data_IF_035162274692
#
_entry.id   IF_035162274692
#
_cell.length_a   1.000
_cell.length_b   1.000
_cell.length_c   1.000
_cell.angle_alpha   90.00
_cell.angle_beta   90.00
_cell.angle_gamma   90.00
#
_symmetry.space_group_name_H-M   'P 1'
#
loop_
_entity.id
_entity.type
_entity.pdbx_description
1 polymer ?
#
# COMPACT_ATOMS: atom_id res chain seq x y z
N UNK A 1 4.73 13.33 -5.60
CA UNK A 1 4.75 12.66 -4.73
C UNK A 1 5.98 12.25 -3.98
N UNK A 2 6.12 10.75 -4.91
CA UNK A 2 6.91 9.72 -5.14
C UNK A 2 8.53 10.35 -5.20
N UNK A 3 8.53 11.50 -6.52
CA UNK A 3 9.85 11.85 -6.54
C UNK A 3 10.38 12.91 -5.55
N UNK A 4 9.30 13.80 -5.04
CA UNK A 4 9.30 14.40 -3.64
C UNK A 4 9.62 13.56 -2.46
N UNK A 5 9.16 12.44 -2.22
CA UNK A 5 9.55 11.88 -1.03
C UNK A 5 11.28 11.39 -1.31
N UNK A 6 11.36 11.15 -2.38
CA UNK A 6 12.80 10.79 -2.65
C UNK A 6 14.24 11.51 -2.83
N UNK A 7 13.34 13.16 -2.78
CA UNK A 7 14.11 14.09 -3.21
C UNK A 7 14.61 14.48 -1.50
N UNK A 8 13.74 14.49 -0.73
CA UNK A 8 13.58 14.71 0.60
C UNK A 8 14.57 13.82 1.16
N UNK A 9 14.86 12.48 0.99
CA UNK A 9 15.43 11.27 1.89
C UNK A 9 16.61 11.08 0.85
N UNK A 10 16.96 11.24 0.23
CA UNK A 10 17.43 11.25 -1.28
C UNK A 10 17.55 10.27 -2.24
N UNK A 11 17.95 10.26 -3.47
CA UNK A 11 18.08 9.18 -4.17
C UNK A 11 18.79 7.90 -4.16
N UNK A 12 19.94 8.38 -3.15
CA UNK A 12 21.03 7.07 -2.72
C UNK A 12 20.61 6.47 -1.37
N UNK A 13 19.64 7.35 -0.36
CA UNK A 13 18.78 6.49 0.65
C UNK A 13 17.94 5.34 0.21
N UNK A 14 16.83 6.21 -0.99
CA UNK A 14 16.57 5.24 -1.58
C UNK A 14 16.92 3.77 -2.29
N UNK A 15 17.80 4.11 -2.91
CA UNK A 15 18.58 3.04 -3.82
C UNK A 15 18.98 1.76 -2.83
N UNK A 16 19.89 2.12 -1.06
CA UNK A 16 20.32 1.53 -0.46
C UNK A 16 18.88 1.30 0.34
N UNK A 17 17.85 1.48 0.25
CA UNK A 17 16.68 1.01 1.01
C UNK A 17 16.14 -0.47 0.02
N UNK A 18 15.65 -0.31 -1.20
CA UNK A 18 15.64 -1.49 -2.28
C UNK A 18 16.77 -2.20 -2.12
N UNK A 19 18.24 -1.83 -2.09
CA UNK A 19 19.20 -3.00 -1.99
C UNK A 19 18.92 -4.03 -0.79
N UNK A 20 18.29 -3.36 0.34
CA UNK A 20 17.89 -3.97 1.69
C UNK A 20 16.37 -4.84 1.60
N UNK A 21 15.65 -4.77 0.59
CA UNK A 21 14.94 -5.53 0.18
C UNK A 21 15.15 -6.71 -1.00
N UNK A 22 16.19 -6.92 -0.74
CA UNK A 22 16.57 -7.92 -1.73
C UNK A 22 16.89 -7.79 -3.34
N UNK A 23 16.92 -6.44 -3.77
CA UNK A 23 16.67 -6.33 -5.34
C UNK A 23 18.43 -6.35 -5.29
N UNK A 24 18.62 -7.16 -6.27
CA UNK A 24 20.62 -6.81 -6.44
C UNK A 24 20.22 -6.37 -8.13
N UNK A 25 19.41 -6.34 -8.87
CA UNK A 25 19.66 -6.01 -10.39
C UNK A 25 20.32 -4.52 -10.27
N UNK A 26 19.74 -3.91 -9.43
CA UNK A 26 20.05 -1.92 -9.22
C UNK A 26 21.61 -2.21 -9.54
N UNK A 27 22.36 -0.92 -10.12
CA UNK A 27 23.25 -0.37 -10.09
C UNK A 27 23.88 1.10 -9.61
N UNK A 28 24.64 1.28 -9.26
CA UNK A 28 25.02 2.77 -9.08
C UNK A 28 24.41 3.61 -10.07
N UNK A 29 24.17 3.37 -11.13
CA UNK A 29 23.71 3.83 -12.33
C UNK A 29 22.29 4.65 -12.46
N UNK A 30 21.48 3.21 -10.84
CA UNK A 30 20.10 3.81 -10.72
C UNK A 30 19.48 4.84 -9.61
N UNK A 31 20.92 5.61 -9.09
CA UNK A 31 20.78 6.37 -8.01
C UNK A 31 19.91 7.52 -8.52
N UNK A 32 19.12 7.60 -9.02
CA UNK A 32 18.21 8.53 -9.85
C UNK A 32 17.14 9.41 -9.21
N UNK A 33 16.77 10.10 -8.96
CA UNK A 33 15.20 10.79 -8.58
C UNK A 33 14.53 10.07 -8.66
N UNK A 34 14.05 9.40 -10.18
CA UNK A 34 13.01 8.73 -10.86
C UNK A 34 13.30 7.60 -10.62
N UNK A 35 14.02 6.98 -9.65
CA UNK A 35 14.12 5.74 -9.04
C UNK A 35 13.16 4.92 -8.85
N UNK A 36 12.04 5.92 -7.70
CA UNK A 36 10.96 5.54 -6.96
C UNK A 36 9.37 5.29 -8.05
N UNK A 37 9.55 5.57 -9.61
CA UNK A 37 8.98 5.78 -10.57
C UNK A 37 8.86 4.02 -11.26
N UNK A 38 10.19 3.46 -10.97
CA UNK A 38 10.65 1.83 -11.75
C UNK A 38 10.79 1.75 -12.92
N UNK A 39 11.79 3.05 -12.77
CA UNK A 39 13.13 2.96 -14.07
C UNK A 39 13.95 1.64 -13.94
N UNK A 40 14.44 1.25 -12.46
CA UNK A 40 15.54 0.04 -12.39
C UNK A 40 14.48 -0.86 -13.26
N UNK A 41 15.66 -1.78 -13.37
CA UNK A 41 15.29 -3.48 -14.05
C UNK A 41 15.12 -4.52 -13.23
N UNK A 42 14.06 -5.02 -12.63
CA UNK A 42 13.96 -6.06 -11.36
C UNK A 42 13.27 -7.49 -12.15
N UNK A 43 14.21 -8.58 -11.28
CA UNK A 43 13.84 -10.03 -11.94
C UNK A 43 12.50 -9.99 -11.13
N UNK A 44 11.56 -11.01 -11.73
CA UNK A 44 9.80 -11.57 -10.82
C UNK A 44 10.34 -12.19 -9.60
N UNK A 45 11.47 -12.69 -9.53
CA UNK A 45 11.55 -13.52 -7.95
C UNK A 45 12.30 -12.34 -6.95
N UNK A 46 13.12 -11.61 -7.49
CA UNK A 46 13.51 -10.83 -6.35
C UNK A 46 12.49 -9.60 -6.25
N UNK A 47 11.26 -8.99 -7.22
CA UNK A 47 9.89 -8.44 -6.76
C UNK A 47 9.54 -9.00 -5.79
N UNK A 48 8.93 -10.49 -6.21
CA UNK A 48 8.05 -11.31 -5.07
C UNK A 48 8.68 -11.22 -3.39
N UNK A 49 10.12 -11.37 -3.30
CA UNK A 49 11.18 -11.26 -2.17
C UNK A 49 10.84 -9.92 -1.75
N UNK A 50 10.66 -8.81 -2.29
CA UNK A 50 11.12 -7.84 -1.77
C UNK A 50 9.68 -7.55 -1.08
N UNK A 51 8.36 -7.70 -1.93
CA UNK A 51 6.78 -7.56 -1.57
C UNK A 51 6.70 -8.49 -0.23
N UNK A 52 7.63 -9.75 -0.26
CA UNK A 52 7.13 -10.86 0.53
C UNK A 52 7.45 -10.63 2.21
N UNK A 53 8.57 -9.31 2.26
CA UNK A 53 9.16 -7.94 3.14
C UNK A 53 7.72 -8.07 3.96
N UNK A 54 6.64 -7.24 3.56
CA UNK A 54 5.61 -6.53 3.97
C UNK A 54 4.47 -7.05 4.66
N UNK A 55 4.28 -8.62 4.25
CA UNK A 55 3.21 -9.18 4.69
C UNK A 55 4.03 -10.47 6.08
N UNK A 56 5.63 -9.92 6.04
CA UNK A 56 6.37 -10.55 7.37
C UNK A 56 7.10 -10.31 8.01
N UNK A 57 5.86 -9.23 8.27
CA UNK A 57 6.22 -8.18 9.94
C UNK A 57 7.62 -7.10 9.28
N UNK A 58 8.39 -6.89 8.18
CA UNK A 58 9.45 -6.09 7.87
C UNK A 58 10.80 -6.75 7.47
N UNK A 59 10.43 -8.15 7.70
CA UNK A 59 11.29 -9.36 6.99
C UNK A 59 11.31 -9.69 6.00
N UNK A 60 13.01 -9.60 5.60
CA UNK A 60 13.50 -9.92 4.13
C UNK A 60 13.84 -11.55 4.44
N UNK A 61 13.49 -11.96 3.65
CA UNK A 61 14.11 -13.96 3.83
C UNK A 61 14.61 -13.60 2.27
N UNK A 62 15.70 -14.59 2.24
CA UNK A 62 16.36 -14.63 1.22
C UNK A 62 15.42 -16.10 0.32
N UNK A 63 14.72 -15.88 -1.40
CA UNK A 63 14.26 -16.80 -1.87
C UNK A 63 14.92 -17.79 -1.83
N UNK A 64 14.59 -19.31 -1.53
CA UNK A 64 15.28 -20.33 -2.07
C UNK A 64 14.59 -21.50 -2.70
N UNK A 65 15.27 -22.09 -3.59
CA UNK A 65 13.88 -23.34 -4.21
C UNK A 65 14.43 -24.80 -4.10
N UNK A 66 15.23 -24.38 -2.68
CA UNK A 66 15.54 -26.04 -2.05
C UNK A 66 15.95 -25.81 -0.78
N UNK A 67 15.33 -26.08 0.37
CA UNK A 67 15.91 -26.09 1.95
C UNK A 67 17.16 -27.52 1.89
N UNK A 68 16.79 -28.60 1.49
CA UNK A 68 18.21 -29.41 2.06
C UNK A 68 17.77 -30.23 0.65
N UNK A 69 19.18 -30.91 0.31
CA UNK A 69 19.50 -32.10 -0.66
C UNK A 69 20.21 -33.55 0.26
N UNK A 70 19.68 -34.73 0.31
CA UNK A 70 19.66 -35.59 1.32
C UNK A 70 20.28 -36.62 -0.14
N UNK A 71 21.04 -37.87 0.26
CA UNK A 71 21.70 -38.39 -0.51
C UNK A 71 20.79 -39.99 -0.44
N UNK A 72 20.75 -40.97 -0.87
CA UNK A 72 20.27 -42.20 -1.01
C UNK A 72 19.61 -42.84 0.19
N UNK A 73 20.66 -42.48 1.08
CA UNK A 73 21.08 -42.99 2.77
C UNK A 73 20.16 -41.85 3.86
N UNK A 74 19.64 -41.24 3.32
CA UNK A 74 19.05 -39.76 3.95
C UNK A 74 19.70 -38.95 4.71
N UNK A 75 21.54 -39.15 4.02
CA UNK A 75 22.52 -37.79 5.09
C UNK A 75 22.01 -36.47 4.31
N UNK A 76 22.55 -35.55 5.31
CA UNK A 76 22.37 -33.99 4.53
C UNK A 76 23.78 -33.64 3.95
N UNK A 77 23.35 -33.70 2.02
CA UNK A 77 24.68 -33.50 1.21
C UNK A 77 24.24 -31.92 1.30
N UNK A 78 23.39 -31.16 1.47
CA UNK A 78 23.70 -29.64 1.30
C UNK A 78 22.30 -29.24 2.18
N UNK A 79 22.67 -28.31 3.11
CA UNK A 79 21.82 -27.43 3.64
C UNK A 79 21.55 -26.18 3.83
N UNK A 80 20.55 -25.58 2.63
CA UNK A 80 20.17 -23.65 2.37
C UNK A 80 19.46 -23.69 3.28
N UNK A 81 19.82 -23.45 4.46
CA UNK A 81 19.09 -22.39 5.52
C UNK A 81 18.71 -21.13 5.16
N UNK A 82 17.48 -20.04 4.32
CA UNK A 82 17.53 -19.05 3.77
C UNK A 82 17.96 -17.77 4.73
N UNK A 83 18.97 -16.91 4.47
CA UNK A 83 19.06 -15.60 5.22
C UNK A 83 17.93 -14.42 5.06
N UNK A 84 17.79 -14.42 6.45
CA UNK A 84 17.11 -13.01 7.07
C UNK A 84 17.58 -12.22 7.16
N UNK A 85 16.60 -10.92 7.16
CA UNK A 85 16.92 -9.71 7.96
C UNK A 85 16.04 -8.65 8.15
N UNK A 86 15.97 -7.74 8.69
CA UNK A 86 15.06 -7.28 9.10
C UNK A 86 15.40 -5.98 8.20
N UNK A 87 14.28 -5.12 8.25
CA UNK A 87 14.65 -4.37 6.41
C UNK A 87 13.86 -2.94 7.07
N UNK A 88 12.48 -2.92 7.53
CA UNK A 88 11.54 -2.22 8.63
C UNK A 88 10.89 -2.47 9.50
N UNK A 89 10.21 -1.48 10.16
CA UNK A 89 9.52 -1.99 11.26
C UNK A 89 8.03 -2.83 10.95
N UNK A 90 7.78 -3.27 11.44
CA UNK A 90 6.14 -3.86 11.60
C UNK A 90 5.66 -3.26 11.87
N UNK A 91 4.96 -2.15 12.52
CA UNK A 91 4.55 -0.88 12.33
C UNK A 91 4.56 -0.52 10.79
N UNK A 92 6.07 -0.34 10.41
CA UNK A 92 5.68 0.42 9.05
C UNK A 92 5.15 -0.60 7.82
N UNK A 93 5.18 -2.24 7.87
CA UNK A 93 4.81 -2.95 7.58
C UNK A 93 3.61 -3.17 7.11
N UNK A 94 3.07 -3.22 8.17
CA UNK A 94 1.23 -2.80 8.65
C UNK A 94 0.64 -1.84 7.66
N UNK A 95 1.51 -0.74 8.23
CA UNK A 95 0.52 0.47 7.62
C UNK A 95 0.72 0.89 6.07
N UNK A 96 2.11 0.49 5.55
CA UNK A 96 1.98 0.05 4.01
C UNK A 96 0.91 -1.34 3.64
N UNK A 97 0.58 -2.70 4.20
CA UNK A 97 0.10 -2.99 4.09
C UNK A 97 -1.47 -2.56 4.16
N UNK A 98 -1.85 -1.85 5.20
CA UNK A 98 -3.38 -1.40 4.81
C UNK A 98 -3.40 -0.41 4.10
N UNK A 99 -2.67 0.61 3.42
CA UNK A 99 -2.46 1.45 2.16
C UNK A 99 -2.36 0.41 0.79
N UNK A 100 -1.63 -0.79 0.99
CA UNK A 100 -1.54 -1.52 -0.66
C UNK A 100 -3.69 -2.28 -0.30
N UNK A 101 -4.24 -2.62 0.48
CA UNK A 101 -5.47 -3.10 0.47
C UNK A 101 -6.16 -2.31 -0.16
N UNK A 102 -6.23 -0.71 -0.10
CA UNK A 102 -7.11 0.38 -0.57
C UNK A 102 -6.99 0.63 -2.06
N UNK A 103 -5.43 -0.33 -2.54
CA UNK A 103 -5.37 -0.24 -4.28
C UNK A 103 -5.78 -1.33 -4.89
N UNK A 104 -6.71 -2.13 -3.99
CA UNK A 104 -7.19 -3.47 -4.27
C UNK A 104 -8.81 -2.63 -4.30
N UNK A 105 -9.18 -2.65 -2.99
CA UNK A 105 -10.62 -2.38 -2.82
C UNK A 105 -11.22 -1.22 -3.46
N UNK A 106 -10.75 0.15 -3.71
CA UNK A 106 -11.05 1.44 -4.29
C UNK A 106 -10.34 1.37 -5.73
N UNK A 107 -8.51 1.15 -5.58
CA UNK A 107 -7.81 1.62 -6.84
C UNK A 107 -7.83 0.81 -8.00
N UNK A 108 -6.42 0.66 -8.73
CA UNK A 108 -5.98 0.34 -9.67
C UNK A 108 -6.09 -1.25 -9.81
N UNK A 109 -5.95 -1.64 -8.32
CA UNK A 109 -5.75 -3.27 -8.15
C UNK A 109 -7.55 -4.08 -8.16
N UNK A 110 -8.44 -3.45 -8.22
CA UNK A 110 -9.87 -4.35 -8.38
C UNK A 110 -9.96 -5.58 -8.93
N UNK A 111 -8.75 -5.43 -10.29
CA UNK A 111 -9.44 -7.13 -10.72
C UNK A 111 -8.11 -8.02 -9.65
N UNK A 112 -7.56 -8.07 -9.24
CA UNK A 112 -6.86 -9.00 -8.40
C UNK A 112 -7.75 -9.18 -7.30
N UNK A 113 -8.60 -8.63 -6.83
CA UNK A 113 -9.62 -9.48 -5.73
C UNK A 113 -10.32 -10.63 -6.32
N UNK A 114 -10.04 -11.60 -5.05
CA UNK A 114 -10.74 -12.74 -5.50
C UNK A 114 -11.73 -12.91 -4.49
N UNK A 115 -11.96 -11.83 -3.62
CA UNK A 115 -13.28 -12.24 -2.79
C UNK A 115 -13.36 -12.94 -1.36
N UNK A 116 -12.29 -13.93 -1.18
CA UNK A 116 -12.42 -14.67 0.33
C UNK A 116 -11.03 -14.06 0.97
N UNK A 117 -10.40 -13.48 0.70
CA UNK A 117 -9.22 -13.08 1.32
C UNK A 117 -9.00 -11.58 1.50
N UNK A 118 -7.96 -11.17 2.41
CA UNK A 118 -7.89 -9.47 2.25
C UNK A 118 -6.91 -9.47 1.40
N UNK A 119 -6.43 -9.06 0.78
CA UNK A 119 -5.70 -8.40 -0.54
C UNK A 119 -5.14 -7.59 -0.44
N UNK A 120 -3.73 -7.34 -0.41
CA UNK A 120 -2.49 -5.94 -0.18
C UNK A 120 -1.75 -6.15 -1.33
N UNK A 121 -1.92 -5.26 -2.56
CA UNK A 121 -0.95 -5.26 -3.97
C UNK A 121 -1.42 -3.83 -4.78
N UNK A 122 0.34 -4.09 -5.29
CA UNK A 122 0.36 -2.49 -6.51
C UNK A 122 0.41 -2.72 -8.02
N UNK A 123 -0.06 -1.80 -8.72
CA UNK A 123 0.18 -2.28 -10.25
C UNK A 123 1.55 -1.43 -10.12
N UNK A 124 2.12 -2.33 -11.62
CA UNK A 124 3.55 -1.76 -12.27
C UNK A 124 3.06 -1.10 -13.64
N UNK A 125 3.35 0.03 -14.26
CA UNK A 125 3.48 -0.13 -15.81
C UNK A 125 4.51 0.80 -16.20
N UNK A 126 5.45 0.31 -17.05
CA UNK A 126 6.58 0.96 -17.87
C UNK A 126 5.83 0.88 -19.08
N UNK A 127 5.95 2.35 -19.47
CA UNK A 127 4.77 3.19 -20.98
C UNK A 127 5.80 3.85 -21.15
N UNK A 128 6.19 3.98 -23.26
CA UNK A 128 6.17 5.49 -23.59
C UNK A 128 5.44 6.51 -23.01
N UNK A 129 5.47 7.59 -24.12
CA UNK A 129 4.64 8.34 -24.30
C UNK A 129 3.58 8.22 -24.99
N UNK A 130 3.11 7.05 -25.67
CA UNK A 130 2.33 6.60 -26.01
C UNK A 130 1.56 5.53 -25.87
N UNK A 131 2.26 4.52 -25.76
CA UNK A 131 1.74 3.09 -24.84
C UNK A 131 2.21 2.35 -23.83
N UNK A 132 1.91 1.54 -23.19
CA UNK A 132 2.62 0.45 -22.22
C UNK A 132 2.94 -0.37 -22.83
N UNK A 133 4.44 -1.10 -22.10
CA UNK A 133 5.02 -2.00 -22.75
C UNK A 133 5.50 -3.46 -21.76
N UNK A 134 5.06 -3.12 -20.40
CA UNK A 134 5.21 -3.69 -19.37
C UNK A 134 4.39 -3.30 -18.43
N UNK A 135 3.14 -4.38 -18.17
CA UNK A 135 2.60 -4.31 -17.30
C UNK A 135 2.55 -5.23 -15.55
N UNK A 136 2.51 -5.57 -14.63
CA UNK A 136 3.43 -5.63 -13.42
C UNK A 136 1.92 -5.56 -12.67
N UNK A 137 1.41 -6.80 -11.43
CA UNK A 137 1.04 -6.64 -10.44
C UNK A 137 1.44 -7.53 -9.13
N UNK A 138 2.29 -6.69 -8.46
CA UNK A 138 2.82 -7.38 -7.16
C UNK A 138 1.64 -7.19 -6.13
N UNK A 139 1.79 -8.84 -5.32
CA UNK A 139 0.44 -8.27 -4.26
C UNK A 139 0.93 -9.64 -3.36
N UNK A 140 0.33 -9.51 -2.19
CA UNK A 140 0.23 -10.68 -1.59
C UNK A 140 -1.25 -10.70 -0.28
N UNK A 141 -1.47 -11.90 0.07
CA UNK A 141 -2.97 -12.13 1.31
C UNK A 141 -2.01 -12.43 2.31
N UNK A 142 -2.46 -13.08 3.33
CA UNK A 142 -1.72 -13.45 4.55
C UNK A 142 -1.02 -14.53 4.86
N UNK A 143 -1.27 -15.27 3.46
CA UNK A 143 -0.94 -17.21 3.35
C UNK A 143 0.42 -16.36 2.28
N UNK A 144 0.42 -16.36 1.09
CA UNK A 144 1.39 -16.34 -0.10
C UNK A 144 2.08 -14.46 -0.54
N UNK A 145 2.60 -14.84 -1.40
CA UNK A 145 2.74 -13.50 -2.08
C UNK A 145 3.41 -13.80 -2.96
N UNK A 146 2.65 -13.42 -4.77
CA UNK A 146 2.99 -13.29 -6.03
C UNK A 146 2.89 -12.15 -6.54
N UNK A 147 4.18 -12.32 -7.73
CA UNK A 147 3.81 -11.38 -8.80
C UNK A 147 4.30 -12.11 -10.23
N UNK A 148 3.10 -11.30 -10.82
CA UNK A 148 2.78 -11.55 -12.51
C UNK A 148 3.46 -10.35 -13.06
N UNK A 149 3.94 -10.47 -13.93
CA UNK A 149 4.58 -9.51 -15.57
C UNK A 149 4.09 -9.77 -16.61
N UNK A 150 3.53 -8.82 -17.14
CA UNK A 150 3.42 -9.06 -18.99
C UNK A 150 4.07 -8.16 -19.53
N UNK A 151 4.38 -8.57 -20.72
CA UNK A 151 5.05 -7.69 -22.01
C UNK A 151 5.78 -7.97 -22.69
N UNK A 152 5.98 -8.15 -23.90
CA UNK A 152 6.81 -8.39 -25.22
C UNK A 152 8.14 -8.75 -24.92
N UNK A 153 9.05 -9.66 -25.54
CA UNK A 153 10.54 -9.59 -25.39
C UNK A 153 11.02 -8.64 -26.82
N UNK A 154 10.07 -8.46 -27.43
CA UNK A 154 10.75 -7.28 -28.27
C UNK A 154 10.20 -6.06 -28.03
N UNK A 155 9.60 -5.23 -26.97
CA UNK A 155 9.29 -4.19 -26.32
C UNK A 155 8.17 -3.91 -27.25
N UNK A 156 7.66 -4.52 -27.59
CA UNK A 156 6.25 -4.59 -28.69
C UNK A 156 5.04 -3.35 -27.54
N UNK A 157 4.02 -2.86 -27.82
CA UNK A 157 2.86 -2.41 -26.93
C UNK A 157 2.21 -3.06 -26.49
N UNK A 158 1.90 -3.32 -25.17
CA UNK A 158 0.33 -3.92 -24.74
C UNK A 158 -0.66 -3.38 -25.36
N UNK A 159 -1.50 -4.20 -25.22
CA UNK A 159 -3.20 -3.61 -26.03
C UNK A 159 -3.86 -3.65 -24.26
N UNK A 160 -3.56 -4.16 -23.51
CA UNK A 160 -3.87 -3.93 -22.41
C UNK A 160 -2.92 -4.47 -20.78
N UNK A 161 -3.19 -3.31 -19.77
CA UNK A 161 -2.34 -3.35 -18.69
C UNK A 161 -3.42 -4.33 -17.24
N UNK A 162 -4.46 -4.91 -18.01
CA UNK A 162 -5.59 -5.80 -17.13
C UNK A 162 -4.67 -7.01 -16.89
N UNK A 163 -4.30 -7.56 -17.83
CA UNK A 163 -3.62 -8.78 -17.79
C UNK A 163 -2.80 -9.54 -16.69
N UNK A 164 -2.04 -8.72 -16.17
CA UNK A 164 -1.43 -9.00 -14.60
C UNK A 164 -2.17 -9.45 -13.50
N UNK A 165 -3.41 -8.59 -13.44
CA UNK A 165 -4.46 -8.80 -12.38
C UNK A 165 -4.99 -9.66 -12.41
N UNK A 166 -5.56 -9.83 -13.67
CA UNK A 166 -6.45 -11.31 -13.82
C UNK A 166 -5.84 -12.56 -14.08
N UNK A 167 -4.48 -12.79 -14.36
CA UNK A 167 -3.98 -13.59 -13.72
C UNK A 167 -3.45 -14.08 -12.74
N UNK A 168 -3.08 -13.07 -12.32
CA UNK A 168 -2.78 -12.82 -10.13
C UNK A 168 -3.97 -13.41 -9.54
N UNK A 169 -5.53 -12.71 -9.86
CA UNK A 169 -6.64 -13.37 -9.31
C UNK A 169 -6.85 -14.71 -9.95
N UNK A 170 -6.27 -15.41 -10.96
CA UNK A 170 -6.79 -16.64 -11.08
C UNK A 170 -5.74 -17.87 -10.28
N UNK A 171 -4.55 -17.19 -10.13
CA UNK A 171 -3.63 -18.22 -9.27
C UNK A 171 -3.74 -18.24 -7.95
N UNK A 172 -4.13 -16.68 -7.45
CA UNK A 172 -4.50 -16.94 -5.65
C UNK A 172 -5.67 -17.38 -5.95
N UNK A 173 -6.56 -17.34 -6.41
CA UNK A 173 -8.08 -17.77 -6.21
C UNK A 173 -8.17 -18.87 -6.17
N UNK A 174 -6.56 -20.32 -6.77
CA UNK A 174 -6.81 -21.21 -6.77
C UNK A 174 -6.37 -21.86 -5.90
N UNK A 175 -4.80 -21.18 -5.36
CA UNK A 175 -4.07 -21.10 -4.49
C UNK A 175 -4.22 -21.05 -2.91
N UNK A 176 -5.47 -20.50 -3.59
CA UNK A 176 -6.89 -20.34 -1.59
C UNK A 176 -7.64 -20.84 -1.41
N UNK A 177 -8.17 -22.04 -2.53
CA UNK A 177 -9.02 -23.03 -2.66
C UNK A 177 -8.67 -24.20 -0.53
N UNK A 178 -10.13 -23.94 -0.12
CA UNK A 178 -9.66 -24.22 1.18
C UNK A 178 -9.27 -24.17 2.01
N UNK A 179 -8.31 -23.01 2.15
CA UNK A 179 -7.85 -21.95 3.23
C UNK A 179 -8.93 -21.48 3.97
N UNK A 180 -9.04 -21.56 5.23
CA UNK A 180 -9.55 -20.83 6.22
C UNK A 180 -9.16 -18.90 6.04
N UNK A 181 -9.89 -18.44 6.61
CA UNK A 181 -9.89 -16.75 6.54
C UNK A 181 -8.98 -16.58 7.22
N UNK A 182 -8.16 -15.95 6.83
CA UNK A 182 -7.13 -15.16 7.94
C UNK A 182 -6.85 -13.24 7.51
N UNK A 183 -6.85 -12.57 8.63
CA UNK A 183 -6.18 -10.89 8.11
C UNK A 183 -4.90 -10.89 8.43
N UNK A 184 -4.56 -9.62 8.00
CA UNK A 184 -3.39 -9.13 8.32
C UNK A 184 -3.61 -8.89 9.99
N UNK A 185 -2.03 -9.42 10.67
CA UNK A 185 -1.83 -8.96 12.10
C UNK A 185 -1.61 -7.57 11.73
N UNK A 186 -2.16 -7.10 12.94
CA UNK A 186 -2.19 -5.37 13.51
C UNK A 186 -0.91 -5.53 14.69
N UNK A 187 0.34 -4.97 14.48
CA UNK A 187 0.91 -4.81 15.83
C UNK A 187 0.59 -3.82 16.20
N UNK A 188 1.18 -4.32 17.65
CA UNK A 188 0.45 -4.00 19.45
C UNK A 188 1.10 -2.27 19.22
N UNK A 189 2.11 -1.95 18.53
CA UNK A 189 2.05 -0.12 18.43
C UNK A 189 2.03 0.27 17.42
N UNK A 190 0.39 -0.14 16.72
CA UNK A 190 -0.16 0.70 15.67
C UNK A 190 -1.77 0.67 16.16
N UNK A 191 -2.44 1.70 15.90
CA UNK A 191 -3.26 2.08 16.59
C UNK A 191 -4.60 2.66 15.56
N UNK A 192 -6.04 2.69 15.72
CA UNK A 192 -7.24 3.28 14.66
C UNK A 192 -7.31 4.69 15.42
N UNK A 193 -7.61 5.85 14.45
CA UNK A 193 -8.03 6.75 14.62
C UNK A 193 -9.20 7.11 13.87
N UNK A 194 -10.33 7.94 14.14
CA UNK A 194 -10.96 8.33 13.18
C UNK A 194 -10.52 10.23 13.12
N UNK A 195 -10.19 10.40 11.91
CA UNK A 195 -9.61 11.45 11.56
C UNK A 195 -10.77 12.19 10.35
N UNK A 196 -10.72 13.22 10.42
CA UNK A 196 -11.15 14.39 9.45
C UNK A 196 -10.95 14.22 8.26
N UNK A 197 -11.38 13.57 6.89
CA UNK A 197 -11.13 13.22 5.64
C UNK A 197 -10.65 14.27 4.80
N UNK A 198 -11.08 15.70 5.27
CA UNK A 198 -10.18 16.82 4.82
C UNK A 198 -9.28 16.99 5.11
N UNK A 199 -9.24 17.48 6.71
CA UNK A 199 -7.78 18.10 7.24
C UNK A 199 -6.64 17.29 7.60
N UNK A 200 -7.04 15.32 7.89
CA UNK A 200 -6.62 14.78 8.29
C UNK A 200 -6.54 14.59 9.77
N UNK A 201 -6.74 15.34 10.75
CA UNK A 201 -6.84 15.99 11.67
C UNK A 201 -7.84 15.21 12.66
N UNK A 202 -8.06 14.67 14.22
CA UNK A 202 -8.42 14.24 14.65
C UNK A 202 -9.84 14.75 14.61
N UNK A 203 -11.01 13.80 14.00
CA UNK A 203 -12.12 14.44 13.93
C UNK A 203 -12.97 14.70 15.16
N UNK A 204 -14.13 15.86 14.56
CA UNK A 204 -15.06 16.40 15.63
C UNK A 204 -16.50 15.42 15.53
N UNK A 205 -16.56 14.74 16.60
CA UNK A 205 -18.25 14.42 16.28
C UNK A 205 -19.27 15.16 15.97
N UNK A 206 -19.94 15.29 15.28
CA UNK A 206 -21.31 16.36 14.81
C UNK A 206 -20.67 17.72 13.72
N UNK A 207 -18.92 17.73 13.73
CA UNK A 207 -18.86 18.71 13.04
C UNK A 207 -18.41 18.47 11.66
N UNK A 208 -17.10 16.92 11.76
CA UNK A 208 -16.90 16.41 10.47
C UNK A 208 -17.75 16.02 10.12
N UNK A 209 -18.70 16.53 8.74
CA UNK A 209 -19.56 15.66 7.77
C UNK A 209 -18.96 14.69 7.25
N UNK A 210 -17.23 14.40 6.75
CA UNK A 210 -16.79 13.34 6.60
C UNK A 210 -16.00 12.88 7.04
N UNK A 211 -15.73 11.41 7.80
CA UNK A 211 -14.57 10.88 8.50
C UNK A 211 -13.89 10.03 8.00
N UNK A 212 -12.60 9.50 7.78
CA UNK A 212 -11.76 8.08 7.56
C UNK A 212 -11.50 7.43 9.29
N UNK A 213 -11.27 6.49 9.04
CA UNK A 213 -10.41 5.60 10.43
C UNK A 213 -9.44 5.26 9.47
N UNK A 214 -8.10 5.60 9.90
CA UNK A 214 -6.63 5.57 9.50
C UNK A 214 -6.39 5.03 10.84
N UNK A 215 -5.06 3.92 10.09
CA UNK A 215 -3.62 3.62 11.74
C UNK A 215 -2.55 4.32 11.42
N UNK A 216 -2.60 4.54 12.73
CA UNK A 216 -1.11 5.22 13.04
C UNK A 216 -0.04 4.63 14.02
N UNK A 217 1.22 4.32 13.48
CA UNK A 217 1.88 3.91 14.82
C UNK A 217 2.34 5.02 15.81
N UNK A 218 2.55 4.23 17.19
CA UNK A 218 2.65 5.20 18.42
C UNK A 218 3.58 6.15 18.43
N UNK A 219 3.20 7.38 17.88
CA UNK A 219 3.84 8.57 18.34
C UNK A 219 3.41 9.34 16.82
N UNK A 220 2.89 8.61 16.01
CA UNK A 220 3.09 9.44 15.04
C UNK A 220 1.02 9.78 14.35
N UNK A 221 0.21 9.16 15.66
CA UNK A 221 -1.11 10.11 15.59
C UNK A 221 -0.93 11.11 15.34
N UNK A 222 -2.42 11.89 15.18
CA UNK A 222 -2.52 13.20 14.89
C UNK A 222 -2.66 14.01 16.36
N UNK A 223 -2.20 14.93 17.24
CA UNK A 223 -2.56 15.28 18.12
C UNK A 223 -3.69 16.37 18.02
N UNK A 224 -4.13 17.10 17.08
CA UNK A 224 -4.98 18.15 17.16
C UNK A 224 -6.08 17.85 16.45
N UNK A 225 -7.32 18.44 16.99
CA UNK A 225 -8.74 18.10 16.73
C UNK A 225 -8.82 19.15 15.07
N UNK A 226 -9.85 18.77 14.20
CA UNK A 226 -10.11 19.10 13.33
C UNK A 226 -10.27 20.90 13.42
N UNK A 227 -9.37 21.62 12.66
CA UNK A 227 -9.89 23.19 12.11
C UNK A 227 -10.44 23.43 11.23
N UNK A 228 -10.35 22.97 10.54
CA UNK A 228 -10.67 23.06 9.17
C UNK A 228 -12.37 23.21 9.26
N UNK A 229 -13.46 22.56 9.89
CA UNK A 229 -14.79 22.45 10.20
C UNK A 229 -15.44 23.87 11.39
N UNK A 230 -16.20 24.17 10.92
CA UNK A 230 -16.86 25.51 12.52
C UNK A 230 -18.63 24.62 12.15
N UNK A 231 -18.92 25.11 13.14
CA UNK A 231 -20.37 24.99 13.20
C UNK A 231 -21.05 26.41 13.07
N UNK A 232 -22.12 26.65 12.63
CA UNK A 232 -22.88 28.22 12.58
C UNK A 232 -24.39 28.11 12.76
N UNK A 233 -24.89 28.71 13.57
CA UNK A 233 -26.61 28.67 13.92
C UNK A 233 -27.23 29.31 12.78
N UNK A 234 -27.82 29.17 11.55
CA UNK A 234 -28.42 30.10 10.52
C UNK A 234 -29.70 30.32 10.45
N UNK A 235 -30.70 30.91 10.46
CA UNK A 235 -31.63 31.57 10.15
C UNK A 235 -32.39 30.56 8.66
N UNK A 236 -33.12 29.96 9.17
CA UNK A 236 -33.37 29.14 7.43
C UNK A 236 -34.07 29.70 6.30
N UNK A 237 -34.95 30.74 7.00
CA UNK A 237 -35.57 31.52 6.08
C UNK A 237 -34.66 32.93 5.41
N UNK A 238 -33.93 33.26 6.05
CA UNK A 238 -32.86 34.35 5.28
C UNK A 238 -31.47 33.67 5.04
N UNK A 239 -31.30 32.51 5.46
CA UNK A 239 -29.93 31.89 5.03
C UNK A 239 -28.34 32.46 5.83
N UNK A 240 -28.79 33.60 6.73
CA UNK A 240 -27.92 33.95 7.40
C UNK A 240 -27.36 33.64 9.00
N UNK A 241 -26.59 34.41 9.09
CA UNK A 241 -26.48 33.63 10.83
C UNK A 241 -27.55 34.43 11.72
N UNK A 242 -27.83 32.93 12.08
CA UNK A 242 -29.14 33.34 13.23
C UNK A 242 -29.17 34.54 14.26
N UNK A 243 -29.25 35.60 14.29
CA UNK A 243 -29.42 36.84 14.90
C UNK A 243 -30.89 36.64 16.02
N UNK A 244 -30.67 37.37 17.12
CA UNK A 244 -31.49 37.40 17.86
C UNK A 244 -33.11 37.48 17.72
N UNK A 245 -33.36 38.03 16.63
CA UNK A 245 -34.70 37.82 15.70
C UNK A 245 -35.08 36.99 14.53
N UNK A 246 -34.34 36.01 14.43
CA UNK A 246 -34.65 34.92 14.25
C UNK A 246 -35.56 33.94 15.08
N UNK A 247 -36.71 33.38 14.86
CA UNK A 247 -37.34 32.24 15.52
C UNK A 247 -36.81 31.11 15.77
N UNK A 248 -36.52 30.43 17.10
CA UNK A 248 -36.32 29.49 17.48
C UNK A 248 -36.32 28.26 16.01
N UNK A 249 -37.75 27.99 15.57
CA UNK A 249 -38.01 27.26 14.74
C UNK A 249 -37.66 27.29 13.59
N UNK A 250 -37.03 28.27 13.39
CA UNK A 250 -36.23 28.98 11.97
C UNK A 250 -34.94 28.27 12.05
N UNK A 251 -34.23 28.51 13.65
CA UNK A 251 -32.66 28.01 13.33
C UNK A 251 -31.99 26.78 13.24
N UNK A 252 -31.09 26.85 12.64
CA UNK A 252 -30.52 25.69 12.12
C UNK A 252 -28.93 25.60 12.33
N UNK A 253 -28.63 24.57 12.88
CA UNK A 253 -26.74 24.02 12.83
C UNK A 253 -26.56 23.77 11.40
N UNK A 254 -25.47 24.51 10.94
CA UNK A 254 -24.72 24.25 9.76
C UNK A 254 -23.34 24.19 9.71
N UNK A 255 -22.46 23.27 9.49
CA UNK A 255 -21.17 22.64 9.50
C UNK A 255 -20.47 23.59 8.04
N UNK A 256 -20.04 24.13 8.19
CA UNK A 256 -18.87 25.36 7.09
C UNK A 256 -17.32 24.52 7.02
N UNK A 257 -16.75 24.42 6.25
CA UNK A 257 -15.56 24.17 5.79
C UNK A 257 -14.99 25.65 5.89
N UNK A 258 -14.08 25.91 6.88
CA UNK A 258 -13.31 27.37 6.65
C UNK A 258 -12.62 27.56 5.03
N UNK A 259 -12.42 28.49 4.45
CA UNK A 259 -11.97 29.36 3.29
C UNK A 259 -10.58 29.15 3.95
N UNK A 260 -9.51 28.25 3.30
CA UNK A 260 -7.84 28.75 3.14
C UNK A 260 -7.06 29.59 3.11
#
# INVERSE_FOLDING_TARGET
>A
MAIKTVEDITPKTGYEMVKKFGISTLTKDDIVESLPLGVGAVSNLELAAAFEVIPNGGKYREPVLYTKILDQDGNVLLDKTPKTHTVIKDSTAYLLTSAMEDVVKYGTGKLADFGTMPIAGKTGTAATTKAARDAWFAGFTPYYTCVVWGGYYDYSELESTKYPKILWNRIMGQLHEGLEYKDFEMPDDVQEYTVCATSGKIAIPGVCSKTVTEYFADGTEPEEKCDLHETAVICKDSGLLAGEYCPESSKVKKTYVKDA
#
